data_IF_301604742118
#
_entry.id   IF_301604742118
#
_cell.length_a   1.000
_cell.length_b   1.000
_cell.length_c   1.000
_cell.angle_alpha   90.00
_cell.angle_beta   90.00
_cell.angle_gamma   90.00
#
_symmetry.space_group_name_H-M   'P 1'
#
loop_
_entity.id
_entity.type
_entity.pdbx_description
1 polymer ?
#
# COMPACT_ATOMS: atom_id res chain seq x y z
N UNK A 1 12.54 2.41 23.77
CA UNK A 1 11.48 2.39 22.60
C UNK A 1 11.56 1.61 21.35
N UNK A 2 10.20 1.86 21.11
CA UNK A 2 10.37 0.74 19.81
C UNK A 2 10.41 2.06 18.59
N UNK A 3 11.74 1.66 17.51
CA UNK A 3 12.11 2.54 17.32
C UNK A 3 11.30 1.85 15.42
N UNK A 4 10.58 0.74 15.69
CA UNK A 4 9.44 -0.13 14.91
C UNK A 4 8.71 1.26 14.11
N UNK A 5 9.15 1.00 12.43
CA UNK A 5 8.11 1.52 11.81
C UNK A 5 6.72 1.01 11.80
N UNK A 6 5.84 1.92 11.33
CA UNK A 6 4.62 1.22 10.89
C UNK A 6 4.32 1.50 9.34
N UNK A 7 3.88 0.10 8.95
CA UNK A 7 3.72 0.37 7.85
C UNK A 7 1.87 1.06 7.48
N UNK A 8 1.93 1.83 6.05
CA UNK A 8 0.49 2.13 5.82
C UNK A 8 0.50 2.16 4.59
N UNK A 9 -0.46 1.09 3.69
CA UNK A 9 -0.67 0.84 2.25
C UNK A 9 -2.14 1.88 2.04
N UNK A 10 -0.93 2.32 1.06
CA UNK A 10 -1.69 3.82 0.34
C UNK A 10 -1.52 3.62 -1.55
N UNK A 11 -3.03 3.62 -1.90
CA UNK A 11 -3.05 3.32 -3.72
C UNK A 11 -3.97 4.51 -3.80
N UNK A 12 -3.52 5.80 -3.19
CA UNK A 12 -4.48 7.35 -3.97
C UNK A 12 -5.81 7.38 -3.54
N UNK A 13 -6.51 6.30 -2.97
CA UNK A 13 -7.88 6.34 -2.55
C UNK A 13 -8.13 7.52 -1.47
N UNK A 14 -9.15 7.80 -1.12
CA UNK A 14 -9.85 8.39 0.01
C UNK A 14 -9.54 7.59 1.37
N UNK A 15 -10.42 6.33 0.93
CA UNK A 15 -10.07 5.42 2.29
C UNK A 15 -8.81 4.98 2.76
N UNK A 16 -7.48 5.41 1.66
CA UNK A 16 -6.10 5.04 2.00
C UNK A 16 -5.83 6.22 2.62
N UNK A 17 -6.31 7.44 2.41
CA UNK A 17 -5.88 8.96 3.02
C UNK A 17 -6.15 8.75 4.51
N UNK A 18 -7.50 8.18 4.45
CA UNK A 18 -8.43 8.11 6.02
C UNK A 18 -7.56 7.06 6.89
N UNK A 19 -6.71 5.72 6.21
CA UNK A 19 -6.00 5.45 6.78
C UNK A 19 -4.99 5.97 7.63
N UNK A 20 -3.94 6.80 6.69
CA UNK A 20 -3.11 7.66 7.07
C UNK A 20 -3.46 8.58 8.48
N UNK A 21 -4.86 9.33 7.75
CA UNK A 21 -4.94 9.89 9.27
C UNK A 21 -5.33 9.35 10.44
N UNK A 22 -5.85 8.12 10.32
CA UNK A 22 -6.14 7.33 11.66
C UNK A 22 -4.62 6.90 12.10
N UNK A 23 -4.02 6.67 11.38
CA UNK A 23 -2.43 5.84 11.78
C UNK A 23 -1.72 7.12 12.24
N UNK A 24 -1.64 8.63 11.98
CA UNK A 24 -1.05 9.19 12.55
C UNK A 24 -1.73 9.89 13.79
N UNK A 25 -3.05 9.86 14.12
CA UNK A 25 -3.85 10.09 15.33
C UNK A 25 -3.28 9.26 16.40
N UNK A 26 -2.86 7.50 15.94
CA UNK A 26 -3.11 6.51 16.95
C UNK A 26 -1.83 6.38 17.18
N UNK A 27 -0.73 6.95 16.40
CA UNK A 27 0.87 6.75 16.56
C UNK A 27 1.44 8.08 15.80
N UNK A 28 1.35 9.25 17.27
CA UNK A 28 1.75 10.53 16.46
C UNK A 28 3.18 10.40 16.17
N UNK A 29 3.74 11.47 15.55
CA UNK A 29 5.14 11.33 15.41
C UNK A 29 5.73 10.22 15.19
N UNK A 30 5.30 8.56 14.61
CA UNK A 30 5.56 7.62 14.86
C UNK A 30 6.90 7.17 13.19
N UNK A 31 7.46 7.23 13.23
CA UNK A 31 8.45 6.17 11.33
C UNK A 31 7.32 5.41 11.09
N UNK A 32 7.01 6.17 9.76
CA UNK A 32 6.24 5.41 9.02
C UNK A 32 6.87 5.36 7.46
N UNK A 33 6.72 4.30 6.84
CA UNK A 33 6.42 3.61 5.56
C UNK A 33 5.49 3.46 4.66
N UNK A 34 5.20 4.49 3.52
CA UNK A 34 4.30 4.50 3.12
C UNK A 34 4.06 3.33 1.80
N UNK A 35 3.42 2.78 1.63
CA UNK A 35 3.07 1.73 0.47
C UNK A 35 2.17 1.82 -0.08
N UNK A 36 2.89 1.57 -1.64
CA UNK A 36 2.26 1.23 -2.87
C UNK A 36 2.38 -0.20 -3.41
N UNK A 37 2.09 -0.80 -3.86
CA UNK A 37 2.13 -2.28 -4.39
C UNK A 37 1.53 -2.33 -5.75
N UNK A 38 2.44 -2.39 -6.74
CA UNK A 38 1.87 -2.73 -8.53
C UNK A 38 1.98 -3.96 -8.49
N UNK A 39 0.99 -4.29 -9.26
CA UNK A 39 0.41 -6.06 -9.60
C UNK A 39 1.59 -6.01 -10.39
N UNK A 40 1.80 -7.54 -10.51
CA UNK A 40 2.66 -7.97 -11.37
C UNK A 40 2.01 -8.04 -12.92
N UNK A 41 2.06 -7.63 -13.66
CA UNK A 41 1.82 -8.06 -15.00
C UNK A 41 1.61 -9.92 -15.61
N UNK A 42 0.66 -10.29 -16.02
CA UNK A 42 0.32 -11.18 -16.64
C UNK A 42 1.08 -11.36 -17.90
N UNK A 43 1.22 -12.81 -18.44
CA UNK A 43 1.87 -12.88 -19.33
C UNK A 43 1.23 -12.46 -20.86
N UNK A 44 -0.56 -12.33 -20.36
CA UNK A 44 -1.25 -11.83 -21.53
C UNK A 44 -0.97 -9.91 -21.68
N UNK A 45 -1.18 -9.75 -20.60
CA UNK A 45 -0.59 -8.26 -19.83
C UNK A 45 0.59 -7.58 -20.30
N UNK A 46 1.68 -8.40 -20.86
CA UNK A 46 3.02 -8.29 -21.03
C UNK A 46 3.16 -7.86 -22.09
N UNK A 47 2.04 -9.06 -23.28
CA UNK A 47 2.05 -9.21 -24.50
C UNK A 47 1.04 -8.01 -25.17
N UNK A 48 0.54 -7.31 -24.86
CA UNK A 48 -0.44 -6.53 -24.91
C UNK A 48 -0.28 -5.20 -24.71
N UNK A 49 1.39 -5.29 -23.70
CA UNK A 49 2.41 -3.91 -23.72
C UNK A 49 3.25 -3.83 -24.80
N UNK A 50 3.43 -4.87 -25.11
CA UNK A 50 4.47 -5.36 -26.67
C UNK A 50 3.95 -4.62 -27.37
N UNK A 51 2.49 -4.99 -28.04
CA UNK A 51 2.27 -4.35 -28.89
C UNK A 51 1.84 -2.65 -29.09
N UNK A 52 1.91 -1.98 -28.07
CA UNK A 52 2.37 -0.35 -28.18
C UNK A 52 3.57 -0.14 -28.37
N UNK A 53 4.53 -0.77 -28.68
CA UNK A 53 6.19 -0.28 -28.83
C UNK A 53 6.67 -0.12 -26.91
N UNK A 54 6.28 -0.64 -25.96
CA UNK A 54 7.93 -0.39 -24.93
C UNK A 54 7.99 -1.47 -24.36
N UNK A 55 9.50 -2.15 -24.77
CA UNK A 55 10.18 -3.12 -24.10
C UNK A 55 9.38 -3.51 -22.74
N UNK A 56 9.59 -4.65 -22.41
CA UNK A 56 8.64 -5.34 -21.27
C UNK A 56 9.17 -4.78 -19.72
N UNK A 57 10.78 -4.77 -20.39
CA UNK A 57 11.52 -4.20 -19.40
C UNK A 57 11.35 -2.70 -18.36
N UNK A 58 10.74 -1.98 -19.47
CA UNK A 58 10.41 -0.39 -19.59
C UNK A 58 9.38 -0.33 -19.30
N UNK A 59 8.28 -1.67 -19.50
CA UNK A 59 6.76 -1.46 -18.61
C UNK A 59 6.67 -1.80 -17.17
N UNK A 60 7.41 -2.48 -16.53
CA UNK A 60 7.82 -3.00 -15.16
C UNK A 60 8.22 -1.64 -14.46
N UNK A 61 9.21 -1.45 -15.06
CA UNK A 61 9.90 0.01 -14.42
C UNK A 61 8.74 1.65 -14.37
N UNK A 62 7.42 1.34 -15.31
CA UNK A 62 6.71 2.38 -15.38
C UNK A 62 5.55 1.82 -14.42
N UNK A 63 5.51 0.84 -14.13
CA UNK A 63 4.49 0.32 -13.23
C UNK A 63 5.11 0.64 -11.73
N UNK A 64 6.12 0.14 -11.64
CA UNK A 64 7.04 0.91 -10.50
C UNK A 64 7.12 2.19 -9.73
N UNK A 65 7.44 2.97 -11.01
CA UNK A 65 7.89 4.35 -11.28
C UNK A 65 6.22 4.64 -10.63
N UNK A 66 5.41 4.27 -11.57
CA UNK A 66 3.96 4.94 -10.75
C UNK A 66 3.44 4.73 -9.70
N UNK A 67 3.84 3.28 -8.99
CA UNK A 67 3.50 2.67 -7.30
C UNK A 67 4.60 4.23 -6.69
N UNK A 68 5.82 4.24 -6.90
CA UNK A 68 6.39 5.04 -6.46
C UNK A 68 5.87 6.91 -6.37
N UNK A 69 5.15 6.76 -7.33
CA UNK A 69 4.72 8.46 -7.89
C UNK A 69 3.12 8.63 -6.52
N UNK A 70 2.85 7.63 -6.68
CA UNK A 70 1.50 7.20 -5.80
C UNK A 70 2.20 7.44 -4.44
N UNK A 71 2.96 6.35 -4.07
CA UNK A 71 3.50 6.08 -2.62
C UNK A 71 3.93 7.58 -1.84
N UNK A 72 4.89 8.51 -3.05
CA UNK A 72 5.56 9.85 -2.38
C UNK A 72 4.20 10.55 -2.19
N UNK A 73 3.08 10.72 -2.87
CA UNK A 73 1.99 11.61 -2.58
C UNK A 73 1.02 11.25 -0.76
N UNK A 74 1.22 9.59 -0.64
CA UNK A 74 0.84 9.55 0.71
C UNK A 74 1.65 9.67 1.83
N UNK A 75 3.42 9.82 0.99
CA UNK A 75 4.08 10.14 2.77
C UNK A 75 4.06 11.74 2.45
N UNK A 76 4.05 12.25 1.54
CA UNK A 76 3.82 13.46 1.93
C UNK A 76 2.44 14.10 2.93
N UNK A 77 1.34 13.15 2.37
CA UNK A 77 0.15 13.50 3.21
C UNK A 77 0.05 12.90 5.15
N UNK A 78 1.24 11.62 4.81
CA UNK A 78 1.79 11.91 6.31
C UNK A 78 2.43 12.54 6.55
N UNK A 79 3.20 13.03 6.50
CA UNK A 79 4.14 14.09 6.67
C UNK A 79 3.77 15.39 7.15
N UNK A 80 2.49 15.91 6.19
CA UNK A 80 1.39 16.46 6.59
C UNK A 80 0.60 16.28 7.88
N UNK A 81 -0.01 15.26 8.28
CA UNK A 81 -0.03 14.95 9.63
C UNK A 81 0.76 14.49 10.60
N UNK A 82 1.95 15.12 10.06
CA UNK A 82 3.16 14.53 11.42
C UNK A 82 3.86 13.46 11.83
N UNK A 83 3.63 12.60 10.75
CA UNK A 83 4.18 11.02 10.87
C UNK A 83 5.89 11.43 9.67
N UNK A 84 6.84 10.61 10.85
CA UNK A 84 8.09 10.86 9.71
C UNK A 84 8.01 9.77 9.18
N UNK A 85 7.43 10.05 7.57
CA UNK A 85 6.86 9.31 6.52
C UNK A 85 8.23 9.08 5.57
N UNK A 86 8.33 7.84 4.70
CA UNK A 86 9.23 7.65 3.34
C UNK A 86 8.38 6.62 2.83
N UNK A 87 8.34 6.80 1.46
CA UNK A 87 7.39 5.89 0.53
C UNK A 87 8.55 4.93 0.18
N UNK A 88 7.39 3.87 -0.42
CA UNK A 88 8.32 2.43 -1.03
C UNK A 88 7.37 2.00 -1.72
N UNK A 89 7.53 1.86 -2.83
CA UNK A 89 6.59 0.49 -4.25
C UNK A 89 7.37 -0.26 -4.06
N UNK A 90 6.71 -1.10 -4.41
CA UNK A 90 6.62 -2.63 -4.33
C UNK A 90 5.80 -3.38 -5.66
N UNK A 91 6.05 -4.14 -6.74
CA UNK A 91 5.81 -4.97 -7.54
C UNK A 91 5.32 -6.77 -6.74
N UNK A 92 4.01 -6.71 -6.80
CA UNK A 92 3.77 -8.09 -6.38
C UNK A 92 2.38 -8.73 -6.91
N UNK A 93 2.29 -9.88 -6.71
CA UNK A 93 1.15 -10.54 -7.31
C UNK A 93 0.20 -11.69 -6.20
N UNK A 94 -0.24 -11.52 -5.68
CA UNK A 94 -1.52 -10.96 -5.28
C UNK A 94 -0.78 -9.79 -4.14
N UNK A 95 -1.53 -8.44 -3.61
CA UNK A 95 -1.16 -7.72 -3.51
C UNK A 95 -1.02 -7.41 -1.96
N UNK A 96 -1.73 -8.44 -0.97
CA UNK A 96 -1.24 -8.66 0.09
C UNK A 96 -0.11 -9.31 0.43
N UNK A 97 0.75 -10.10 -0.37
CA UNK A 97 1.87 -11.07 -0.07
C UNK A 97 2.96 -9.81 -0.34
N UNK A 98 2.69 -8.87 -0.96
CA UNK A 98 3.89 -7.92 -1.40
C UNK A 98 3.76 -6.90 0.21
N UNK A 99 2.45 -6.83 0.69
CA UNK A 99 2.58 -6.06 2.00
C UNK A 99 3.24 -6.77 3.23
N UNK A 100 2.62 -8.30 2.88
CA UNK A 100 3.45 -8.97 4.32
C UNK A 100 4.61 -9.37 4.01
N UNK A 101 5.08 -9.18 2.98
CA UNK A 101 6.61 -8.91 2.68
C UNK A 101 7.05 -7.91 3.06
N UNK A 102 6.74 -6.83 2.62
CA UNK A 102 7.38 -5.23 3.31
C UNK A 102 7.38 -5.58 4.94
N UNK A 103 6.37 -5.57 5.75
CA UNK A 103 6.01 -5.72 6.42
C UNK A 103 7.32 -6.52 7.37
N UNK A 104 7.68 -7.89 6.99
CA UNK A 104 8.43 -8.39 7.62
C UNK A 104 9.89 -7.84 7.33
N UNK A 105 10.20 -7.56 6.59
CA UNK A 105 11.37 -6.39 6.01
C UNK A 105 12.06 -5.66 6.81
N UNK A 106 11.02 -4.57 7.18
CA UNK A 106 11.30 -3.82 7.90
C UNK A 106 10.68 -3.91 9.55
N UNK A 107 9.87 -4.94 10.04
CA UNK A 107 10.00 -5.30 10.93
C UNK A 107 9.14 -4.50 11.42
N UNK A 108 7.86 -4.23 10.80
CA UNK A 108 6.56 -3.08 11.14
C UNK A 108 6.00 -3.80 12.31
N UNK A 109 5.83 -2.21 13.74
CA UNK A 109 4.73 -2.31 14.40
C UNK A 109 3.59 -2.89 14.40
N UNK A 110 3.05 -2.39 13.13
CA UNK A 110 1.36 -2.70 12.83
C UNK A 110 1.31 -2.10 11.01
N UNK A 111 0.42 -3.17 10.32
CA UNK A 111 -0.06 -2.30 9.24
C UNK A 111 -0.92 -2.10 9.63
N UNK A 112 -1.05 -0.58 8.80
CA UNK A 112 -2.57 -0.10 8.41
C UNK A 112 -2.95 0.24 6.77
N UNK A 113 -4.17 -0.84 6.92
CA UNK A 113 -4.84 -0.42 5.66
C UNK A 113 -6.43 -0.03 6.02
N UNK A 114 -6.85 0.81 4.43
CA UNK A 114 -7.91 1.07 4.94
C UNK A 114 -9.00 -0.20 4.49
N UNK A 115 -10.43 -0.06 4.44
CA UNK A 115 -11.13 -0.70 4.18
C UNK A 115 -11.60 -1.36 3.22
N UNK A 116 -11.10 -0.02 2.15
CA UNK A 116 -12.07 -0.35 0.59
C UNK A 116 -11.10 0.85 -0.05
N UNK A 117 -11.29 0.71 -1.38
CA UNK A 117 -10.27 1.49 -1.85
C UNK A 117 -8.76 0.78 -2.79
N UNK A 118 -8.25 -0.12 -2.16
CA UNK A 118 -7.43 -1.14 -2.40
C UNK A 118 -7.13 -2.11 -4.42
N UNK A 119 -8.43 -2.26 -4.47
CA UNK A 119 -8.80 -2.85 -5.64
C UNK A 119 -9.89 -1.89 -6.23
N UNK A 120 -10.36 -0.52 -5.43
CA UNK A 120 -11.05 0.67 -6.92
C UNK A 120 -12.38 0.16 -6.66
N UNK A 121 -13.00 -1.26 -6.40
CA UNK A 121 -13.88 -1.76 -6.41
C UNK A 121 -14.71 -2.01 -5.54
N UNK A 122 -15.97 -1.39 -5.25
CA UNK A 122 -16.85 -1.97 -3.94
C UNK A 122 -17.18 -3.18 -3.45
N UNK A 123 -17.49 -4.10 -4.85
CA UNK A 123 -17.33 -5.40 -4.79
C UNK A 123 -16.54 -6.43 -4.61
N UNK A 124 -14.85 -5.93 -4.32
CA UNK A 124 -14.01 -6.70 -4.22
C UNK A 124 -13.83 -6.72 -2.24
N UNK A 125 -14.86 -6.62 -1.84
CA UNK A 125 -14.53 -6.45 -0.68
C UNK A 125 -14.86 -7.51 0.30
N UNK A 126 -15.03 -8.96 -0.41
CA UNK A 126 -14.83 -10.27 0.30
C UNK A 126 -13.84 -10.86 -0.12
N UNK A 127 -13.34 -10.39 -0.92
CA UNK A 127 -11.87 -11.03 -1.61
C UNK A 127 -10.93 -9.44 -0.86
N UNK A 128 -11.25 -8.42 -0.14
CA UNK A 128 -10.08 -7.38 -0.08
C UNK A 128 -8.65 -7.74 0.75
N UNK A 129 -8.06 -6.67 0.07
CA UNK A 129 -6.61 -7.14 0.43
C UNK A 129 -6.45 -6.49 2.28
N UNK A 130 -7.20 -6.18 2.59
CA UNK A 130 -7.49 -6.09 4.07
C UNK A 130 -7.57 -7.34 5.11
N UNK A 131 -8.37 -8.09 4.33
CA UNK A 131 -8.67 -9.44 4.79
C UNK A 131 -7.75 -10.26 4.53
N UNK A 132 -7.27 -10.18 3.67
CA UNK A 132 -6.15 -11.20 3.56
C UNK A 132 -5.03 -10.97 4.25
N UNK A 133 -4.73 -9.81 4.61
CA UNK A 133 -3.76 -9.40 5.11
C UNK A 133 -3.82 -9.45 6.79
N UNK A 134 -4.75 -9.22 7.20
CA UNK A 134 -4.91 -9.45 8.40
C UNK A 134 -5.13 -11.20 8.07
N UNK A 135 -5.19 -11.80 7.53
CA UNK A 135 -5.29 -13.17 7.60
C UNK A 135 -4.12 -14.00 7.52
N UNK A 136 -3.52 -13.36 6.40
CA UNK A 136 -1.80 -13.61 6.22
C UNK A 136 -0.73 -13.11 7.48
N UNK A 137 -0.95 -11.97 8.16
CA UNK A 137 0.19 -11.32 8.57
C UNK A 137 0.59 -11.97 9.97
N UNK A 138 2.07 -11.84 10.10
CA UNK A 138 2.40 -12.21 11.79
C UNK A 138 2.46 -11.13 12.34
N UNK A 139 1.89 -10.18 12.33
CA UNK A 139 1.83 -8.73 13.27
C UNK A 139 0.31 -8.33 13.14
N UNK A 140 0.40 -7.32 13.97
CA UNK A 140 -0.78 -6.66 14.27
C UNK A 140 -1.45 -5.72 12.79
N UNK A 141 -2.62 -6.01 12.61
CA UNK A 141 -3.09 -5.33 11.36
C UNK A 141 -4.16 -4.14 12.16
N UNK A 142 -4.58 -2.84 11.78
CA UNK A 142 -4.93 -2.03 11.72
C UNK A 142 -5.92 -1.78 10.65
N UNK A 143 -6.97 -2.33 10.06
CA UNK A 143 -8.07 -1.87 9.29
C UNK A 143 -9.13 -0.77 9.45
N UNK A 144 -9.35 0.19 8.69
CA UNK A 144 -9.43 1.43 9.30
C UNK A 144 -10.88 1.32 8.37
N UNK A 145 -11.62 1.82 8.68
CA UNK A 145 -12.98 1.69 8.33
C UNK A 145 -13.30 2.85 7.22
N UNK A 146 -14.34 2.82 6.47
CA UNK A 146 -14.79 3.83 5.57
C UNK A 146 -15.64 4.72 6.61
N UNK A 147 -15.67 6.54 5.95
CA UNK A 147 -16.12 6.98 6.37
C UNK A 147 -18.13 6.86 6.70
N UNK A 148 -18.50 6.98 7.63
CA UNK A 148 -19.84 6.81 7.60
C UNK A 148 -20.74 8.11 7.29
N UNK A 149 -20.88 8.12 6.30
CA UNK A 149 -21.77 9.12 5.74
C UNK A 149 -23.93 9.54 6.63
#
# INVERSE_FOLDING_TARGET
MNDTPILICYDGSESARRAIDAAASLFPGRRAVVLDVAPLLTAGESLAAVSSVVPGTAFEDLNTDDALRVARDGAEHARAARLEAEPRAETASPTWEGIVTVADEIDAAVIVVGSRGLSGVREAFEGSVSHEVAEHASRPVLVVPPERS
#
